data_IF_444436272407
#
_entry.id   IF_444436272407
#
_cell.length_a   1.000
_cell.length_b   1.000
_cell.length_c   1.000
_cell.angle_alpha   90.00
_cell.angle_beta   90.00
_cell.angle_gamma   90.00
#
_symmetry.space_group_name_H-M   'P 1'
#
loop_
_entity.id
_entity.type
_entity.pdbx_description
1 polymer ?
#
# COMPACT_ATOMS: atom_id res chain seq x y z
N UNK A 1 8.18 8.30 -37.70
CA UNK A 1 8.19 9.56 -36.47
C UNK A 1 9.32 10.57 -36.01
N UNK A 2 8.41 11.86 -36.44
CA UNK A 2 9.26 12.52 -36.69
C UNK A 2 9.79 13.17 -35.17
N UNK A 3 11.13 13.21 -34.87
CA UNK A 3 11.86 13.66 -33.58
C UNK A 3 11.29 14.89 -33.42
N UNK A 4 10.46 15.31 -32.76
CA UNK A 4 9.69 16.37 -32.23
C UNK A 4 10.37 16.54 -31.23
N UNK A 5 11.61 17.61 -31.25
CA UNK A 5 12.72 17.96 -30.09
C UNK A 5 12.01 18.23 -28.74
N UNK A 6 12.48 17.72 -27.83
CA UNK A 6 12.26 17.55 -26.45
C UNK A 6 11.91 18.88 -25.63
N UNK A 7 12.78 19.65 -26.21
CA UNK A 7 12.98 21.37 -25.89
C UNK A 7 11.89 22.01 -26.47
N UNK A 8 11.11 21.71 -27.89
CA UNK A 8 9.92 22.11 -27.51
C UNK A 8 8.49 22.00 -26.74
N UNK A 9 8.84 20.47 -26.55
CA UNK A 9 7.62 19.99 -25.75
C UNK A 9 7.60 20.91 -24.38
N UNK A 10 8.76 20.90 -24.05
CA UNK A 10 9.17 21.42 -22.78
C UNK A 10 8.91 23.21 -22.66
N UNK A 11 8.79 23.88 -23.52
CA UNK A 11 8.29 25.51 -24.04
C UNK A 11 7.77 25.54 -24.15
N UNK A 12 6.89 24.54 -24.34
CA UNK A 12 5.42 24.81 -24.87
C UNK A 12 4.64 24.69 -23.52
N UNK A 13 5.23 24.35 -22.33
CA UNK A 13 4.83 23.93 -20.86
C UNK A 13 4.41 25.38 -20.75
N UNK A 14 3.32 25.92 -20.16
CA UNK A 14 3.14 27.51 -20.03
C UNK A 14 4.14 28.14 -18.92
N UNK A 15 4.71 28.45 -18.64
CA UNK A 15 5.34 28.95 -17.54
C UNK A 15 4.72 29.39 -16.25
N UNK A 16 3.27 29.66 -16.72
CA UNK A 16 2.58 29.67 -15.56
C UNK A 16 2.17 28.55 -14.86
N UNK A 17 2.54 26.73 -15.17
CA UNK A 17 2.86 25.78 -14.47
C UNK A 17 3.79 25.80 -13.24
N UNK A 18 4.61 26.29 -13.72
CA UNK A 18 5.90 27.26 -12.79
C UNK A 18 5.03 28.05 -11.63
N UNK A 19 3.98 27.58 -11.25
CA UNK A 19 3.92 28.78 -9.91
C UNK A 19 4.49 28.73 -9.02
N UNK A 20 5.57 29.93 -8.97
CA UNK A 20 6.48 30.70 -7.26
C UNK A 20 5.57 31.08 -6.52
N UNK A 21 4.05 31.44 -6.88
CA UNK A 21 3.30 32.02 -6.22
C UNK A 21 1.85 31.61 -5.03
N UNK A 22 1.76 30.64 -5.58
CA UNK A 22 0.91 29.41 -4.53
C UNK A 22 1.68 28.94 -3.39
N UNK A 23 3.00 28.28 -3.28
CA UNK A 23 3.89 28.14 -2.60
C UNK A 23 3.55 28.79 -0.96
N UNK A 24 4.00 30.20 -0.91
CA UNK A 24 4.18 30.84 0.60
C UNK A 24 2.65 31.15 1.28
N UNK A 25 1.66 31.39 -0.06
CA UNK A 25 0.46 31.17 0.31
C UNK A 25 -0.26 29.91 1.29
N UNK A 26 -0.03 28.74 0.48
CA UNK A 26 -0.17 27.93 1.11
C UNK A 26 0.24 27.10 2.34
N UNK A 27 1.64 27.72 2.61
CA UNK A 27 2.14 27.93 3.84
C UNK A 27 1.81 28.45 5.45
N UNK A 28 1.27 29.68 4.61
CA UNK A 28 0.54 30.73 5.96
C UNK A 28 -0.76 30.13 6.65
N UNK A 29 -1.91 29.41 5.81
CA UNK A 29 -2.53 28.29 6.06
C UNK A 29 -2.27 27.08 6.90
N UNK A 30 -0.94 26.44 6.56
CA UNK A 30 -0.34 25.86 7.36
C UNK A 30 -0.23 26.09 9.15
N UNK A 31 0.24 27.19 8.71
CA UNK A 31 0.87 27.81 10.15
C UNK A 31 -0.44 28.27 10.86
N UNK A 32 -1.88 28.99 10.12
CA UNK A 32 -2.67 29.01 10.73
C UNK A 32 -3.77 27.78 11.41
N UNK A 33 -3.81 27.01 10.96
CA UNK A 33 -4.07 26.13 10.98
C UNK A 33 -3.41 25.08 12.59
N UNK A 34 -2.38 24.92 12.23
CA UNK A 34 -1.30 24.69 13.19
C UNK A 34 -1.38 25.32 14.53
N UNK A 35 -1.41 26.84 14.34
CA UNK A 35 -1.63 27.79 15.49
C UNK A 35 -3.31 27.37 16.59
N UNK A 36 -4.09 27.02 15.42
CA UNK A 36 -5.64 26.74 16.08
C UNK A 36 -5.67 25.31 16.36
N UNK A 37 -4.96 24.20 15.93
CA UNK A 37 -4.56 23.23 16.90
C UNK A 37 -4.48 23.21 18.09
N UNK A 38 -3.13 24.23 18.69
CA UNK A 38 -2.76 24.73 19.58
C UNK A 38 -3.87 25.16 20.98
N UNK A 39 -4.36 26.08 20.17
CA UNK A 39 -5.98 26.72 20.90
C UNK A 39 -7.02 26.01 21.17
N UNK A 40 -7.41 24.66 20.10
CA UNK A 40 -8.76 24.26 20.35
C UNK A 40 -8.27 22.94 21.20
N UNK A 41 -7.59 22.85 22.18
CA UNK A 41 -7.39 21.51 23.41
C UNK A 41 -8.44 20.71 23.93
N UNK A 42 -9.74 21.52 23.94
CA UNK A 42 -10.36 20.95 25.08
C UNK A 42 -11.68 20.22 24.63
N UNK A 43 -11.59 19.34 23.43
CA UNK A 43 -12.63 18.41 22.83
C UNK A 43 -12.15 18.07 21.90
N UNK A 44 -12.18 16.25 21.81
CA UNK A 44 -11.31 15.34 21.34
C UNK A 44 -11.98 15.25 20.04
N UNK A 45 -13.51 15.74 20.01
CA UNK A 45 -13.71 15.82 18.58
C UNK A 45 -13.09 16.76 17.04
N UNK A 46 -12.89 17.62 18.25
CA UNK A 46 -12.61 19.08 17.51
C UNK A 46 -11.19 18.58 17.33
N UNK A 47 -10.32 18.09 18.14
CA UNK A 47 -9.18 17.70 18.14
C UNK A 47 -8.87 16.85 16.77
N UNK A 48 -9.77 15.79 16.34
CA UNK A 48 -9.70 14.98 15.17
C UNK A 48 -9.61 15.54 14.25
N UNK A 49 -11.20 16.61 14.07
CA UNK A 49 -11.17 17.32 13.23
C UNK A 49 -10.63 18.14 12.39
N UNK A 50 -9.68 18.95 13.24
CA UNK A 50 -8.17 19.90 13.15
C UNK A 50 -7.15 19.02 12.85
N UNK A 51 -6.91 17.81 13.27
CA UNK A 51 -6.04 16.37 12.31
C UNK A 51 -6.25 16.26 11.39
N UNK A 52 -7.34 15.94 10.83
CA UNK A 52 -8.13 15.80 9.39
C UNK A 52 -7.35 17.13 8.65
N UNK A 53 -7.82 18.80 8.67
CA UNK A 53 -7.32 19.41 8.33
C UNK A 53 -6.13 19.46 7.69
N UNK A 54 -5.32 19.69 9.06
CA UNK A 54 -3.40 19.65 9.13
C UNK A 54 -3.43 18.76 8.07
N UNK A 55 -3.58 17.63 8.29
CA UNK A 55 -3.30 16.25 7.15
C UNK A 55 -3.68 16.57 6.27
N UNK A 56 -4.92 17.07 5.49
CA UNK A 56 -4.98 17.05 4.26
C UNK A 56 -4.06 18.76 3.78
N UNK A 57 -3.87 19.68 4.49
CA UNK A 57 -2.75 20.26 4.44
C UNK A 57 -1.23 19.93 3.96
N UNK A 58 -0.28 18.79 4.96
CA UNK A 58 0.38 18.31 4.83
C UNK A 58 0.57 17.48 3.11
N UNK A 59 -0.42 16.93 2.99
CA UNK A 59 -0.76 16.17 1.88
C UNK A 59 -0.56 17.30 0.22
N UNK A 60 -1.22 18.52 0.39
CA UNK A 60 -1.42 19.11 -0.07
C UNK A 60 0.04 20.14 -0.75
N UNK A 61 0.84 20.20 0.90
CA UNK A 61 1.89 20.80 0.48
C UNK A 61 2.93 19.67 0.23
N UNK A 62 3.11 18.75 0.68
CA UNK A 62 3.87 17.71 -0.07
C UNK A 62 3.72 17.35 -1.03
N UNK A 63 2.66 17.08 -2.11
CA UNK A 63 2.46 16.71 -3.34
C UNK A 63 2.69 18.11 -3.97
N UNK A 64 2.31 19.29 -3.85
CA UNK A 64 3.02 20.08 -4.45
C UNK A 64 4.67 20.34 -4.49
N UNK A 65 5.23 19.99 -3.47
CA UNK A 65 6.22 20.32 -3.16
C UNK A 65 6.85 19.19 -4.33
N UNK A 66 6.63 17.71 -3.93
CA UNK A 66 6.93 16.78 -5.04
C UNK A 66 6.68 16.88 -6.23
N UNK A 67 5.56 17.59 -6.74
CA UNK A 67 5.53 17.94 -8.16
C UNK A 67 6.52 18.97 -8.64
N UNK A 68 6.81 20.01 -7.62
CA UNK A 68 7.93 21.08 -7.92
C UNK A 68 9.83 20.89 -7.93
N UNK A 69 9.72 19.86 -7.28
CA UNK A 69 10.83 19.47 -7.33
C UNK A 69 11.66 18.29 -7.98
N UNK A 70 9.98 17.25 -8.69
CA UNK A 70 10.61 15.83 -9.39
C UNK A 70 10.24 15.98 -10.60
N UNK A 71 9.67 17.76 -11.17
CA UNK A 71 8.89 17.42 -12.12
C UNK A 71 10.02 17.19 -13.67
N UNK A 72 11.12 17.60 -13.77
CA UNK A 72 12.39 16.96 -14.67
C UNK A 72 12.31 15.31 -14.49
N UNK A 73 12.12 15.06 -13.65
CA UNK A 73 12.25 13.42 -13.33
C UNK A 73 10.83 12.67 -13.82
N UNK A 74 9.38 13.16 -13.79
CA UNK A 74 8.50 12.40 -13.99
C UNK A 74 8.31 12.98 -15.73
N UNK A 75 9.05 13.71 -16.38
CA UNK A 75 8.63 14.30 -17.70
C UNK A 75 10.10 13.43 -18.03
N UNK A 76 11.12 12.91 -17.75
CA UNK A 76 11.90 11.49 -18.01
C UNK A 76 11.29 10.64 -18.09
N UNK A 77 10.47 10.30 -16.82
CA UNK A 77 9.70 8.90 -16.88
C UNK A 77 8.71 8.80 -17.89
N UNK A 78 8.10 9.38 -18.30
CA UNK A 78 6.93 10.02 -19.68
C UNK A 78 7.82 9.46 -21.03
N UNK A 79 9.15 10.07 -20.90
CA UNK A 79 9.69 9.78 -22.16
C UNK A 79 10.19 8.52 -22.29
N UNK A 80 10.68 8.13 -20.82
CA UNK A 80 10.88 6.27 -21.64
C UNK A 80 9.85 5.68 -21.46
N UNK A 81 8.30 5.41 -21.60
CA UNK A 81 7.33 4.99 -21.44
C UNK A 81 6.98 5.25 -22.73
N UNK A 82 7.38 6.58 -23.35
CA UNK A 82 7.14 6.41 -25.52
C UNK A 82 8.33 5.27 -25.94
N UNK A 83 9.73 4.79 -25.44
CA UNK A 83 10.37 3.79 -26.18
C UNK A 83 9.68 2.59 -25.84
N UNK A 84 8.47 2.30 -24.81
CA UNK A 84 7.96 0.81 -24.26
C UNK A 84 7.70 0.40 -25.84
N UNK A 85 7.61 -1.08 -25.79
CA UNK A 85 6.98 -2.03 -26.63
C UNK A 85 5.79 -1.77 -27.11
N UNK A 86 4.79 -1.50 -28.28
CA UNK A 86 3.47 -1.15 -28.69
C UNK A 86 2.55 -2.50 -28.66
N UNK A 87 1.80 -2.37 -27.51
CA UNK A 87 0.39 -3.52 -27.31
C UNK A 87 0.80 -3.89 -28.59
N UNK A 88 0.36 -3.63 -29.84
CA UNK A 88 -0.23 -4.01 -30.70
C UNK A 88 0.93 -4.65 -31.76
N UNK A 89 2.05 -4.89 -31.04
CA UNK A 89 2.84 -5.99 -32.21
C UNK A 89 2.97 -7.30 -31.48
N UNK A 90 1.94 -7.73 -30.52
CA UNK A 90 1.59 -9.03 -29.80
C UNK A 90 0.48 -9.56 -30.09
N UNK A 91 0.65 -10.79 -30.01
CA UNK A 91 -0.24 -12.11 -30.58
C UNK A 91 -1.93 -11.09 -29.80
N UNK A 92 -2.90 -11.82 -30.73
CA UNK A 92 -4.25 -11.65 -30.18
C UNK A 92 -4.85 -11.79 -28.62
N UNK A 93 -4.14 -12.87 -28.03
CA UNK A 93 -4.50 -13.59 -27.18
C UNK A 93 -3.87 -12.68 -26.07
N UNK A 94 -2.72 -11.70 -26.05
CA UNK A 94 -2.27 -11.47 -24.98
C UNK A 94 -2.67 -9.75 -25.24
N UNK A 95 -2.83 -9.46 -26.67
CA UNK A 95 -3.89 -7.90 -26.56
C UNK A 95 -4.89 -7.51 -26.42
N UNK A 96 -5.79 -8.95 -25.82
CA UNK A 96 -7.05 -8.98 -25.09
C UNK A 96 -6.67 -9.24 -23.25
N UNK A 97 -5.75 -9.32 -23.22
CA UNK A 97 -4.84 -9.17 -21.58
C UNK A 97 -4.82 -8.06 -21.56
N UNK A 98 -4.33 -7.72 -22.09
CA UNK A 98 -3.58 -6.16 -21.92
C UNK A 98 -4.82 -5.40 -21.82
N UNK A 99 -6.10 -5.20 -23.10
CA UNK A 99 -6.68 -4.67 -22.60
C UNK A 99 -7.65 -4.47 -21.68
N UNK A 100 -7.80 -5.61 -21.02
CA UNK A 100 -8.10 -6.05 -19.61
C UNK A 100 -7.49 -5.07 -18.68
N UNK A 101 -6.43 -5.19 -18.77
CA UNK A 101 -5.82 -4.41 -17.62
C UNK A 101 -5.84 -3.22 -17.80
N UNK A 102 -5.45 -2.44 -19.04
CA UNK A 102 -5.76 -1.16 -19.38
C UNK A 102 -7.23 -0.72 -18.83
N UNK A 103 -8.42 -1.12 -19.16
CA UNK A 103 -9.49 -1.55 -18.94
C UNK A 103 -9.86 -1.71 -17.22
N UNK A 104 -8.66 -2.02 -16.72
CA UNK A 104 -8.96 -1.92 -15.28
C UNK A 104 -8.13 -0.52 -14.47
N UNK A 105 -7.10 -0.18 -15.10
CA UNK A 105 -6.74 1.12 -14.46
C UNK A 105 -7.37 2.26 -14.77
N UNK A 106 -8.03 2.28 -15.88
CA UNK A 106 -9.67 3.22 -16.41
C UNK A 106 -9.98 3.59 -15.52
N UNK A 107 -11.07 1.97 -15.59
CA UNK A 107 -12.03 2.18 -14.69
C UNK A 107 -11.73 2.35 -13.19
N UNK A 108 -10.62 1.74 -12.43
CA UNK A 108 -9.75 2.50 -11.26
C UNK A 108 -10.03 3.95 -11.27
N UNK A 109 -9.16 4.34 -12.12
CA UNK A 109 -9.11 5.76 -12.23
C UNK A 109 -10.18 7.08 -12.42
N UNK A 110 -11.21 6.08 -12.90
CA UNK A 110 -12.49 6.90 -13.78
C UNK A 110 -13.39 6.86 -12.21
N UNK A 111 -13.49 5.79 -10.94
CA UNK A 111 -13.83 5.76 -10.12
C UNK A 111 -13.56 6.50 -9.18
N UNK A 112 -12.16 6.84 -9.18
CA UNK A 112 -11.42 7.41 -8.25
C UNK A 112 -11.95 8.77 -8.62
N UNK A 113 -11.43 9.27 -9.81
CA UNK A 113 -12.34 10.84 -10.38
C UNK A 113 -13.05 10.83 -9.58
N UNK A 114 -14.43 10.35 -9.78
CA UNK A 114 -15.82 10.30 -9.44
C UNK A 114 -15.94 10.55 -8.16
N UNK A 115 -15.41 10.05 -7.47
CA UNK A 115 -15.70 10.20 -5.88
C UNK A 115 -14.54 11.53 -5.66
N UNK A 116 -13.84 11.94 -5.98
CA UNK A 116 -13.25 12.84 -5.75
C UNK A 116 -13.76 14.00 -6.48
N UNK A 117 -14.61 13.69 -7.84
CA UNK A 117 -15.35 15.05 -8.20
C UNK A 117 -16.48 15.34 -6.85
N UNK A 118 -17.59 14.22 -6.37
CA UNK A 118 -18.23 14.24 -5.51
C UNK A 118 -17.88 14.78 -4.02
N UNK A 119 -16.76 14.13 -3.57
CA UNK A 119 -16.39 14.67 -2.86
C UNK A 119 -16.14 16.51 -2.54
N UNK A 120 -15.16 16.88 -3.69
CA UNK A 120 -15.14 18.36 -4.30
C UNK A 120 -16.77 19.15 -3.90
N UNK A 121 -17.84 18.71 -4.30
CA UNK A 121 -19.25 19.18 -4.87
C UNK A 121 -19.51 19.12 -3.28
N UNK A 122 -19.14 18.21 -2.43
CA UNK A 122 -20.04 18.06 -1.12
C UNK A 122 -19.49 19.29 -0.27
N UNK A 123 -17.53 19.18 -0.52
CA UNK A 123 -16.95 20.38 0.45
C UNK A 123 -17.10 21.72 -0.05
N UNK A 124 -17.80 22.01 -1.19
CA UNK A 124 -18.61 23.32 -1.58
C UNK A 124 -19.71 23.61 -1.17
N UNK A 125 -20.89 22.81 -1.29
CA UNK A 125 -21.84 22.66 -0.88
C UNK A 125 -22.22 22.61 0.34
N UNK A 126 -21.43 22.03 1.52
CA UNK A 126 -21.77 21.72 2.55
C UNK A 126 -21.94 22.80 3.42
N UNK A 127 -20.54 24.01 3.39
CA UNK A 127 -20.45 25.17 4.10
C UNK A 127 -20.83 26.40 3.19
N UNK A 128 -21.24 26.02 2.04
CA UNK A 128 -22.68 27.12 1.96
C UNK A 128 -23.96 27.00 2.33
N UNK A 129 -24.58 25.96 2.22
CA UNK A 129 -25.65 25.52 3.12
C UNK A 129 -25.46 25.84 4.76
N UNK A 130 -24.98 25.43 5.11
CA UNK A 130 -24.71 25.68 6.92
C UNK A 130 -24.18 26.89 6.46
N UNK A 131 -23.49 28.02 5.64
CA UNK A 131 -22.86 28.98 6.26
C UNK A 131 -21.85 28.65 7.11
N UNK A 132 -20.60 28.18 7.00
CA UNK A 132 -19.90 27.72 7.60
C UNK A 132 -18.39 27.67 6.71
N UNK A 133 -17.54 28.22 7.45
CA UNK A 133 -16.22 27.68 6.70
C UNK A 133 -15.93 26.31 6.29
N UNK A 134 -15.69 25.87 5.09
CA UNK A 134 -15.20 24.68 4.48
C UNK A 134 -14.03 23.85 5.34
N UNK A 135 -12.84 24.85 5.77
CA UNK A 135 -12.12 24.69 7.05
C UNK A 135 -12.18 25.26 8.02
N UNK A 136 -11.98 24.63 9.28
CA UNK A 136 -12.76 25.35 10.92
C UNK A 136 -11.42 26.22 11.03
N UNK A 137 -11.16 27.15 9.97
CA UNK A 137 -10.12 28.22 10.14
C UNK A 137 -10.50 29.29 11.39
N UNK A 138 -9.60 29.90 12.30
CA UNK A 138 -10.07 30.79 13.08
C UNK A 138 -9.66 31.76 12.06
N UNK A 139 -10.94 32.58 12.48
CA UNK A 139 -11.06 34.46 11.75
C UNK A 139 -11.36 35.04 12.69
N UNK A 140 -10.69 36.00 12.66
CA UNK A 140 -10.62 37.45 13.98
C UNK A 140 -12.05 37.76 13.91
N UNK A 141 -12.81 37.68 15.22
CA UNK A 141 -14.10 38.42 15.30
C UNK A 141 -14.33 39.47 15.47
N UNK A 142 -15.27 40.20 14.18
CA UNK A 142 -15.93 41.15 14.13
C UNK A 142 -15.09 42.10 12.56
N UNK A 143 -14.26 41.07 12.25
CA UNK A 143 -14.63 41.25 10.45
C UNK A 143 -14.88 40.70 9.49
N UNK A 144 -16.40 40.69 9.06
CA UNK A 144 -17.09 40.08 8.20
C UNK A 144 -16.75 39.90 6.72
N UNK A 145 -16.14 41.25 6.04
CA UNK A 145 -15.14 41.02 5.01
C UNK A 145 -13.79 40.24 4.99
N UNK A 146 -13.34 39.71 6.20
CA UNK A 146 -12.07 39.07 6.04
C UNK A 146 -12.66 37.76 6.11
N UNK A 147 -13.94 37.00 6.90
CA UNK A 147 -14.49 35.77 6.67
C UNK A 147 -15.19 35.34 5.25
N UNK A 148 -15.76 36.15 4.49
CA UNK A 148 -16.29 36.34 3.08
C UNK A 148 -15.07 36.22 2.12
N UNK A 149 -14.09 36.82 2.50
CA UNK A 149 -12.46 36.35 1.65
C UNK A 149 -12.06 35.50 2.06
N UNK A 150 -12.09 34.49 3.31
CA UNK A 150 -11.65 33.74 3.15
C UNK A 150 -12.06 32.63 2.86
N UNK A 151 -13.78 32.92 2.94
CA UNK A 151 -14.88 31.77 2.63
C UNK A 151 -14.69 31.52 1.38
N UNK A 152 -14.44 33.14 -0.05
CA UNK A 152 -14.09 32.70 -1.46
C UNK A 152 -13.44 31.87 -1.95
N UNK A 153 -11.69 32.28 -1.21
CA UNK A 153 -10.75 31.73 -1.46
C UNK A 153 -10.85 30.06 -0.68
N UNK A 154 -11.02 29.27 0.38
CA UNK A 154 -11.32 28.06 0.61
C UNK A 154 -12.15 27.45 -0.45
N UNK A 155 -13.13 27.90 -1.00
CA UNK A 155 -13.63 27.52 -2.26
C UNK A 155 -12.94 27.47 -3.28
N UNK A 156 -12.40 28.21 -3.43
CA UNK A 156 -12.04 27.97 -5.26
C UNK A 156 -10.59 27.42 -4.62
N UNK A 157 -9.49 27.32 -3.72
CA UNK A 157 -8.59 26.66 -3.47
C UNK A 157 -8.35 25.10 -3.31
N UNK A 158 -9.19 24.81 -2.27
CA UNK A 158 -9.72 23.50 -2.15
C UNK A 158 -9.72 22.61 -2.87
N UNK A 159 -11.15 22.59 -4.53
CA UNK A 159 -11.38 22.36 -5.46
C UNK A 159 -10.09 22.37 -6.31
N UNK A 160 -8.92 22.93 -6.51
CA UNK A 160 -8.22 23.24 -7.22
C UNK A 160 -6.93 22.34 -6.55
N UNK A 161 -6.45 22.45 -5.57
CA UNK A 161 -5.67 21.72 -4.76
C UNK A 161 -6.13 20.12 -4.63
N UNK A 162 -7.17 19.96 -4.64
CA UNK A 162 -8.29 18.13 -4.80
C UNK A 162 -7.52 18.13 -6.36
N UNK A 163 -7.57 18.64 -7.84
CA UNK A 163 -6.76 18.03 -8.33
C UNK A 163 -5.93 17.60 -8.70
N UNK A 164 -5.10 18.45 -8.48
CA UNK A 164 -3.70 18.23 -8.07
C UNK A 164 -3.44 16.49 -7.51
N UNK A 165 -4.11 16.69 -6.57
CA UNK A 165 -3.60 15.48 -5.47
C UNK A 165 -3.92 14.52 -6.13
N UNK A 166 -5.09 14.17 -6.82
CA UNK A 166 -5.95 13.07 -7.81
C UNK A 166 -4.74 13.13 -8.87
N UNK A 167 -4.72 13.90 -9.46
CA UNK A 167 -3.95 13.74 -10.94
C UNK A 167 -2.31 13.17 -10.89
N UNK A 168 -1.83 13.54 -9.55
CA UNK A 168 -0.34 12.68 -8.96
C UNK A 168 -0.86 11.34 -8.92
N UNK A 169 -1.57 11.04 -8.36
CA UNK A 169 -2.13 9.46 -7.74
C UNK A 169 -2.30 8.85 -9.32
N UNK A 170 -3.23 9.12 -10.17
CA UNK A 170 -3.87 8.55 -11.32
C UNK A 170 -2.13 8.52 -12.40
N UNK A 171 -1.71 9.42 -12.21
CA UNK A 171 -0.11 9.14 -12.77
C UNK A 171 0.87 7.83 -11.94
N UNK A 172 0.82 7.88 -11.31
CA UNK A 172 0.97 6.50 -9.93
C UNK A 172 0.61 5.62 -10.75
N UNK A 173 -0.41 5.27 -10.68
CA UNK A 173 -1.53 3.62 -10.99
C UNK A 173 -1.17 4.03 -12.83
N UNK A 174 -1.12 5.17 -13.49
CA UNK A 174 -0.83 4.58 -14.85
C UNK A 174 0.70 3.75 -15.08
N UNK A 175 1.35 4.78 -14.51
CA UNK A 175 3.26 4.10 -14.38
C UNK A 175 3.04 2.65 -13.89
N UNK A 176 2.80 2.49 -12.58
CA UNK A 176 2.68 0.85 -12.19
C UNK A 176 1.46 0.07 -13.37
N UNK A 177 0.64 0.48 -14.15
CA UNK A 177 0.01 -0.26 -14.99
C UNK A 177 1.06 -0.66 -16.49
N UNK A 178 1.66 0.39 -16.76
CA UNK A 178 2.70 0.56 -17.94
C UNK A 178 4.21 -1.00 -17.68
N UNK A 179 4.13 -0.79 -16.44
CA UNK A 179 5.43 -1.25 -15.70
C UNK A 179 4.77 -2.74 -15.57
N UNK A 180 3.37 -3.18 -15.29
CA UNK A 180 3.06 -4.80 -15.71
C UNK A 180 2.28 -5.42 -17.29
N UNK A 181 1.89 -3.95 -17.95
CA UNK A 181 1.68 -4.53 -19.48
C UNK A 181 2.99 -5.03 -19.81
N UNK A 182 4.07 -4.33 -19.87
CA UNK A 182 5.48 -4.14 -20.50
C UNK A 182 6.01 -5.92 -19.64
N UNK A 183 5.67 -6.17 -18.90
CA UNK A 183 6.58 -7.42 -18.18
C UNK A 183 5.77 -8.25 -18.91
N UNK A 184 4.51 -8.49 -19.00
CA UNK A 184 3.46 -9.31 -19.75
C UNK A 184 3.72 -9.73 -21.06
N UNK A 185 3.85 -8.33 -21.92
CA UNK A 185 4.57 -8.71 -23.38
C UNK A 185 6.05 -9.06 -23.53
N UNK A 186 6.95 -8.60 -22.37
CA UNK A 186 7.89 -9.29 -22.27
C UNK A 186 8.11 -10.98 -22.18
N UNK A 187 7.32 -11.27 -21.49
CA UNK A 187 7.53 -12.44 -20.96
C UNK A 187 6.62 -13.37 -21.92
N UNK A 188 5.69 -13.25 -23.01
CA UNK A 188 5.23 -13.64 -23.69
C UNK A 188 6.23 -13.53 -25.12
N UNK A 189 6.97 -12.77 -25.01
CA UNK A 189 8.14 -12.23 -26.54
C UNK A 189 8.79 -13.29 -26.53
N UNK A 190 9.65 -13.36 -25.08
CA UNK A 190 10.52 -14.27 -24.42
C UNK A 190 10.06 -16.18 -25.04
N UNK A 191 8.89 -16.43 -24.66
CA UNK A 191 7.96 -17.86 -24.82
C UNK A 191 7.49 -18.43 -26.72
N UNK A 192 7.29 -16.91 -27.20
CA UNK A 192 7.31 -17.16 -28.50
C UNK A 192 8.58 -17.67 -29.19
N UNK A 193 9.89 -16.89 -29.09
CA UNK A 193 11.01 -17.07 -29.16
C UNK A 193 11.20 -18.51 -29.07
N UNK A 194 11.38 -18.64 -28.02
CA UNK A 194 11.38 -20.34 -27.09
C UNK A 194 10.75 -21.39 -28.29
N UNK A 195 9.47 -20.71 -28.95
CA UNK A 195 8.47 -22.03 -29.44
C UNK A 195 9.22 -22.35 -30.77
N UNK A 196 10.17 -21.03 -31.28
CA UNK A 196 10.38 -21.50 -32.68
C UNK A 196 12.05 -21.52 -32.86
N UNK A 197 12.75 -21.96 -31.12
CA UNK A 197 14.15 -22.53 -31.59
C UNK A 197 13.98 -23.84 -32.04
N UNK A 198 12.72 -24.90 -32.09
CA UNK A 198 12.37 -26.18 -32.13
C UNK A 198 12.77 -26.72 -33.36
N UNK A 199 12.87 -25.50 -34.34
CA UNK A 199 12.95 -25.86 -36.01
C UNK A 199 14.23 -25.53 -36.59
N UNK A 200 14.85 -26.12 -36.82
CA UNK A 200 16.60 -25.72 -38.08
C UNK A 200 17.06 -25.02 -37.74
N UNK A 201 18.43 -24.90 -38.50
CA UNK A 201 19.41 -23.93 -37.94
C UNK A 201 19.50 -22.66 -38.24
N UNK A 202 19.03 -21.86 -39.20
CA UNK A 202 19.05 -21.04 -39.87
C UNK A 202 18.26 -20.04 -38.53
N UNK A 203 17.32 -20.95 -37.63
CA UNK A 203 16.99 -20.24 -36.50
C UNK A 203 17.65 -19.34 -34.96
N UNK A 204 19.13 -19.51 -35.25
CA UNK A 204 19.85 -19.66 -34.67
C UNK A 204 20.79 -18.11 -34.37
N UNK A 205 20.56 -17.42 -35.44
CA UNK A 205 21.01 -16.20 -35.25
C UNK A 205 19.96 -15.13 -35.15
N UNK A 206 18.45 -15.20 -35.48
CA UNK A 206 17.08 -14.86 -34.98
C UNK A 206 17.26 -14.98 -33.59
N UNK A 207 16.85 -15.77 -33.55
CA UNK A 207 16.60 -16.32 -31.54
C UNK A 207 17.56 -15.30 -31.30
N UNK A 208 18.96 -15.74 -30.75
CA UNK A 208 20.16 -14.66 -30.48
C UNK A 208 19.56 -12.80 -30.95
N UNK A 209 19.51 -12.90 -31.73
CA UNK A 209 18.79 -11.34 -32.20
C UNK A 209 17.60 -10.74 -31.19
N UNK A 210 16.88 -11.73 -31.37
CA UNK A 210 15.16 -11.44 -30.54
C UNK A 210 16.16 -11.76 -29.55
N UNK A 211 16.47 -12.63 -28.24
CA UNK A 211 17.12 -12.34 -27.08
C UNK A 211 18.02 -10.87 -26.50
N UNK A 212 18.64 -10.74 -27.72
CA UNK A 212 19.77 -9.55 -27.23
C UNK A 212 18.24 -8.24 -27.02
N UNK A 213 17.45 -8.01 -28.11
CA UNK A 213 16.15 -7.22 -28.30
C UNK A 213 14.95 -7.60 -26.94
N UNK A 214 14.81 -8.64 -26.41
CA UNK A 214 14.78 -9.11 -24.97
C UNK A 214 15.55 -8.17 -23.98
N UNK A 215 16.23 -8.54 -23.84
CA UNK A 215 17.23 -8.13 -23.00
C UNK A 215 17.69 -6.72 -22.71
N UNK A 216 17.63 -5.82 -24.08
CA UNK A 216 17.94 -4.52 -24.14
C UNK A 216 16.57 -3.71 -23.32
N UNK A 217 14.60 -4.20 -23.72
CA UNK A 217 14.02 -3.46 -23.66
C UNK A 217 14.02 -4.01 -21.87
N UNK A 218 14.11 -5.39 -21.01
CA UNK A 218 13.76 -5.61 -19.69
C UNK A 218 15.29 -4.53 -18.97
N UNK A 219 16.11 -3.98 -19.37
CA UNK A 219 17.64 -2.92 -19.25
C UNK A 219 16.52 -2.02 -19.19
N UNK A 220 16.04 -1.72 -20.41
CA UNK A 220 15.28 -0.14 -20.14
C UNK A 220 14.21 -0.32 -19.19
N UNK A 221 13.42 -1.55 -18.68
CA UNK A 221 12.06 -2.01 -17.83
C UNK A 221 12.58 -1.49 -16.34
N UNK A 222 13.73 -2.00 -16.11
CA UNK A 222 14.45 -2.09 -14.85
C UNK A 222 15.19 -0.79 -14.62
N UNK A 223 15.55 0.08 -15.71
CA UNK A 223 15.94 1.86 -15.20
C UNK A 223 14.45 2.30 -15.17
N UNK A 224 13.90 2.37 -15.94
CA UNK A 224 12.46 2.63 -15.52
C UNK A 224 11.83 2.48 -14.30
N UNK A 225 11.74 1.22 -13.83
CA UNK A 225 11.39 1.05 -12.36
C UNK A 225 12.12 2.13 -11.00
N UNK A 226 13.52 1.72 -11.45
CA UNK A 226 14.74 2.20 -10.69
C UNK A 226 14.35 3.51 -10.40
N UNK A 227 14.07 4.62 -11.75
CA UNK A 227 14.14 6.04 -11.35
C UNK A 227 12.48 6.22 -11.10
N UNK A 228 11.43 5.52 -11.18
CA UNK A 228 10.05 5.73 -10.85
C UNK A 228 10.06 5.32 -9.53
N UNK A 229 10.79 4.57 -8.73
CA UNK A 229 10.79 4.17 -7.49
C UNK A 229 11.74 5.31 -6.82
N UNK A 230 12.51 5.81 -6.96
CA UNK A 230 13.31 6.91 -6.78
C UNK A 230 13.11 8.20 -6.72
N UNK A 231 12.25 8.46 -7.60
CA UNK A 231 10.99 9.61 -8.13
C UNK A 231 10.10 9.48 -6.85
N UNK A 232 9.07 8.53 -6.75
CA UNK A 232 7.79 8.15 -6.42
C UNK A 232 7.93 7.50 -4.69
N UNK A 233 9.22 6.97 -4.17
CA UNK A 233 9.36 7.08 -2.90
C UNK A 233 8.77 7.75 -2.12
N UNK A 234 9.45 9.13 -2.51
CA UNK A 234 9.58 9.83 -1.50
C UNK A 234 8.03 10.46 -0.93
N UNK A 235 7.02 10.43 -1.60
CA UNK A 235 5.79 10.98 -1.76
C UNK A 235 4.90 9.91 -1.34
N UNK A 236 5.21 8.80 -1.79
CA UNK A 236 4.41 7.45 -1.49
C UNK A 236 4.42 7.28 0.41
N UNK A 237 5.70 7.98 1.03
CA UNK A 237 5.91 8.24 2.34
C UNK A 237 5.44 9.32 3.00
N UNK A 238 5.35 10.00 2.66
CA UNK A 238 4.53 11.25 2.86
C UNK A 238 3.24 10.92 3.46
N UNK A 239 2.25 10.65 2.37
CA UNK A 239 1.18 9.74 2.00
C UNK A 239 0.54 8.49 2.58
N UNK A 240 1.60 8.18 3.42
CA UNK A 240 1.70 6.89 4.46
C UNK A 240 1.31 7.79 5.76
N UNK A 241 2.30 8.55 5.91
CA UNK A 241 2.91 9.30 7.32
C UNK A 241 1.24 10.46 7.36
N UNK A 242 0.80 10.79 6.48
CA UNK A 242 -0.44 11.13 6.79
C UNK A 242 -1.85 11.16 6.79
N UNK A 243 -1.81 10.29 5.88
CA UNK A 243 -3.09 9.13 6.11
C UNK A 243 -3.16 7.80 7.43
N UNK A 244 -2.27 7.73 7.73
CA UNK A 244 -1.93 6.65 8.56
C UNK A 244 -2.70 6.88 9.98
N UNK A 245 -2.04 8.12 10.61
CA UNK A 245 -2.37 8.54 12.09
C UNK A 245 -4.20 9.05 10.99
N UNK A 246 -4.56 9.51 9.87
CA UNK A 246 -5.46 10.33 10.38
C UNK A 246 -6.91 9.13 10.37
N UNK A 247 -6.37 8.31 9.86
CA UNK A 247 -7.10 6.40 9.87
C UNK A 247 -7.23 6.37 11.29
N UNK A 248 -6.78 6.30 11.72
CA UNK A 248 -6.38 5.98 13.64
C UNK A 248 -7.63 6.78 14.07
N UNK A 249 -7.21 8.26 14.18
CA UNK A 249 -8.13 8.81 14.70
C UNK A 249 -9.39 8.99 14.18
N UNK A 250 -9.73 9.00 13.14
CA UNK A 250 -11.59 8.74 12.52
C UNK A 250 -12.07 7.21 13.63
N UNK A 251 -10.94 6.59 13.21
CA UNK A 251 -11.39 5.06 13.67
C UNK A 251 -12.12 5.52 14.76
N UNK A 252 -10.69 5.58 15.87
CA UNK A 252 -10.87 6.54 17.62
C UNK A 252 -12.35 7.49 17.48
N UNK A 253 -12.76 8.27 16.65
CA UNK A 253 -14.17 9.08 16.82
C UNK A 253 -15.16 8.30 16.37
N UNK A 254 -15.33 7.37 15.52
CA UNK A 254 -15.94 6.62 15.23
C UNK A 254 -16.25 5.29 16.49
N UNK A 255 -15.29 5.02 16.83
CA UNK A 255 -15.73 4.22 18.43
C UNK A 255 -16.56 4.84 19.78
N UNK A 256 -16.08 6.11 19.65
CA UNK A 256 -16.14 7.11 21.01
C UNK A 256 -18.06 7.70 20.70
N UNK A 257 -18.16 8.25 19.17
CA UNK A 257 -19.42 8.78 18.86
C UNK A 257 -20.42 7.63 19.11
N UNK A 258 -20.30 6.54 18.92
CA UNK A 258 -21.23 5.04 18.78
C UNK A 258 -21.39 5.04 20.47
N UNK A 259 -20.47 4.92 21.75
CA UNK A 259 -21.02 5.21 23.13
C UNK A 259 -21.78 6.25 23.04
N UNK A 260 -21.86 7.51 22.82
CA UNK A 260 -22.90 8.55 23.24
C UNK A 260 -24.12 8.50 22.26
N UNK A 261 -24.51 7.76 21.14
CA UNK A 261 -25.66 7.46 20.63
C UNK A 261 -26.70 6.53 21.73
N UNK A 262 -25.79 5.74 22.13
CA UNK A 262 -27.02 4.64 23.14
C UNK A 262 -27.27 5.59 24.52
N UNK A 263 -28.48 5.55 24.12
CA UNK A 263 -28.73 6.35 25.08
C UNK A 263 -28.41 6.25 26.72
N UNK A 264 -27.30 6.94 27.38
CA UNK A 264 -27.39 7.36 28.65
C UNK A 264 -28.77 7.57 29.33
N UNK A 265 -29.57 7.05 30.26
CA UNK A 265 -29.49 6.82 31.54
C UNK A 265 -27.99 6.41 32.32
N UNK A 266 -27.66 7.70 32.50
CA UNK A 266 -26.01 7.79 33.20
C UNK A 266 -25.78 6.56 34.13
N UNK A 267 -26.11 5.69 34.13
CA UNK A 267 -25.25 4.04 34.38
C UNK A 267 -24.26 4.41 34.76
N UNK A 268 -23.76 4.48 36.03
CA UNK A 268 -21.74 4.74 36.38
C UNK A 268 -21.08 3.53 36.03
N UNK A 269 -21.59 3.02 35.01
CA UNK A 269 -20.68 1.59 34.39
C UNK A 269 -20.73 1.40 32.86
N UNK A 270 -19.37 1.15 32.53
CA UNK A 270 -19.05 0.33 30.94
C UNK A 270 -19.61 -1.15 31.60
N UNK A 271 -20.06 -1.84 30.69
CA UNK A 271 -20.01 -3.60 30.44
C UNK A 271 -19.23 -4.04 29.04
N UNK A 272 -18.54 -5.19 29.23
CA UNK A 272 -17.17 -5.94 28.97
C UNK A 272 -18.27 -6.70 27.59
N UNK A 273 -17.55 -6.81 27.09
CA UNK A 273 -17.90 -8.08 25.95
C UNK A 273 -18.50 -9.37 26.47
N UNK A 274 -17.82 -9.91 27.64
CA UNK A 274 -17.87 -11.25 28.58
C UNK A 274 -19.31 -10.44 29.80
N UNK A 275 -19.73 -9.37 29.65
CA UNK A 275 -20.97 -8.61 30.38
C UNK A 275 -20.13 -8.19 31.99
N UNK A 276 -18.68 -8.45 31.63
CA UNK A 276 -18.05 -7.28 32.73
C UNK A 276 -18.08 -6.25 33.55
N UNK A 277 -19.05 -5.66 34.78
CA UNK A 277 -19.40 -4.51 35.07
C UNK A 277 -18.05 -3.62 34.95
N UNK A 278 -17.85 -2.76 34.52
CA UNK A 278 -16.63 -1.55 34.82
C UNK A 278 -17.25 -0.27 35.64
N UNK A 279 -16.70 0.18 36.60
CA UNK A 279 -17.07 1.83 37.19
C UNK A 279 -16.61 2.86 36.04
N UNK A 280 -17.60 3.76 35.81
CA UNK A 280 -17.53 5.15 35.77
C UNK A 280 -16.56 6.23 36.37
N UNK A 281 -16.92 6.48 37.80
CA UNK A 281 -16.55 7.00 39.08
C UNK A 281 -15.63 5.68 39.06
N UNK A 282 -14.32 6.42 39.10
CA UNK A 282 -13.05 5.99 39.95
C UNK A 282 -13.48 5.46 41.32
N UNK A 283 -12.99 4.74 42.05
CA UNK A 283 -13.41 4.68 43.24
C UNK A 283 -12.46 5.49 44.03
N UNK A 284 -13.22 6.26 44.90
CA UNK A 284 -12.93 7.33 45.83
C UNK A 284 -12.00 6.41 46.44
N UNK A 285 -10.24 7.56 46.44
CA UNK A 285 -9.04 6.77 47.18
C UNK A 285 -9.12 5.95 48.37
N UNK A 286 -9.43 4.74 47.79
CA UNK A 286 -9.00 3.64 48.50
C UNK A 286 -7.66 3.59 47.88
N UNK A 287 -6.34 3.58 48.95
CA UNK A 287 -5.14 3.05 49.04
C UNK A 287 -5.06 1.80 47.77
N UNK A 288 -5.23 2.26 46.89
CA UNK A 288 -5.23 0.48 46.23
C UNK A 288 -3.56 0.12 46.44
N UNK A 289 -3.69 -0.84 46.74
CA UNK A 289 -2.06 -1.30 47.57
C UNK A 289 -1.07 -1.86 46.12
N UNK A 290 0.04 -1.03 46.54
CA UNK A 290 1.14 -1.29 45.38
C UNK A 290 0.70 -2.12 43.95
N UNK A 291 0.53 -3.16 44.99
CA UNK A 291 -0.07 -4.90 44.03
C UNK A 291 -1.02 -4.88 42.96
N UNK A 292 -2.08 -3.43 43.20
CA UNK A 292 -2.88 -3.79 42.29
C UNK A 292 -3.02 -2.67 41.10
N UNK A 293 -1.90 -1.82 40.98
CA UNK A 293 -1.43 -1.18 39.79
C UNK A 293 -1.19 -2.44 39.09
N UNK A 294 -2.00 -2.56 37.86
CA UNK A 294 -1.42 -3.51 36.83
C UNK A 294 -0.55 -2.63 35.70
N UNK A 295 0.35 -2.32 35.56
CA UNK A 295 1.14 -1.99 34.70
C UNK A 295 1.40 -3.18 33.45
N UNK A 296 0.42 -2.81 32.59
CA UNK A 296 0.54 -3.76 31.21
C UNK A 296 1.45 -2.90 30.23
N UNK A 297 2.83 -3.02 30.59
CA UNK A 297 3.65 -2.09 29.79
C UNK A 297 3.77 -3.06 28.36
N UNK A 298 3.67 -2.40 26.84
CA UNK A 298 3.52 -2.97 25.96
C UNK A 298 4.92 -3.49 25.85
N UNK A 299 4.96 -4.51 26.02
CA UNK A 299 6.03 -5.59 26.24
C UNK A 299 5.60 -7.42 26.24
N UNK A 300 6.10 -8.01 25.58
CA UNK A 300 6.19 -9.58 25.81
C UNK A 300 5.34 -10.18 26.97
N UNK A 301 3.75 -10.22 26.73
CA UNK A 301 3.13 -10.92 28.12
C UNK A 301 3.67 -12.65 28.18
N UNK A 302 3.40 -12.97 28.82
CA UNK A 302 4.11 -14.22 29.95
C UNK A 302 3.50 -15.60 28.99
N UNK A 303 4.22 -16.23 28.66
CA UNK A 303 5.41 -16.75 29.02
C UNK A 303 6.47 -16.34 28.39
N UNK A 304 6.93 -15.10 27.03
CA UNK A 304 7.80 -14.74 27.18
C UNK A 304 8.49 -13.84 27.45
N UNK A 305 7.97 -12.84 29.03
CA UNK A 305 8.77 -12.30 29.62
C UNK A 305 9.62 -12.95 31.23
N UNK A 306 9.21 -14.46 31.35
CA UNK A 306 9.63 -15.11 32.31
C UNK A 306 10.77 -15.35 32.41
N UNK A 307 11.14 -16.13 31.25
CA UNK A 307 12.51 -16.70 31.30
C UNK A 307 13.23 -15.85 30.53
N UNK A 308 14.70 -15.49 30.96
CA UNK A 308 15.41 -14.97 30.41
C UNK A 308 15.90 -15.78 28.70
N UNK A 309 14.84 -15.84 27.79
CA UNK A 309 14.78 -16.42 26.37
C UNK A 309 16.76 -16.18 26.27
N UNK A 310 17.66 -16.81 25.98
CA UNK A 310 18.88 -16.48 25.94
C UNK A 310 19.08 -17.07 24.24
N UNK A 311 18.20 -18.45 23.54
CA UNK A 311 18.33 -18.66 22.86
C UNK A 311 17.22 -18.14 21.07
N UNK A 312 17.95 -17.28 20.33
CA UNK A 312 17.00 -17.18 19.72
C UNK A 312 15.86 -18.28 18.71
N UNK A 313 16.34 -19.96 19.09
CA UNK A 313 15.54 -21.00 18.93
C UNK A 313 14.38 -21.35 19.70
N UNK A 314 14.58 -20.81 21.49
CA UNK A 314 13.06 -20.42 22.22
C UNK A 314 12.03 -19.23 22.11
N UNK A 315 12.31 -18.23 21.41
CA UNK A 315 12.02 -17.79 20.54
C UNK A 315 10.81 -18.36 19.82
N UNK A 316 11.46 -18.62 18.90
CA UNK A 316 11.22 -19.24 17.83
C UNK A 316 10.03 -20.41 18.29
N UNK A 317 9.97 -21.37 19.41
CA UNK A 317 9.29 -22.32 19.74
C UNK A 317 7.72 -21.52 20.18
N UNK A 318 8.01 -20.27 21.05
CA UNK A 318 6.44 -19.96 21.43
C UNK A 318 5.96 -19.45 19.84
N UNK A 319 6.69 -18.89 18.87
CA UNK A 319 5.88 -18.70 17.73
C UNK A 319 5.35 -19.84 17.17
N UNK A 320 5.80 -20.61 16.81
CA UNK A 320 5.45 -22.33 16.28
C UNK A 320 5.60 -23.38 17.28
N UNK A 321 4.45 -23.29 18.00
CA UNK A 321 4.46 -24.05 19.29
C UNK A 321 4.68 -25.56 18.90
N UNK A 322 5.13 -26.64 19.96
CA UNK A 322 5.08 -28.20 19.22
C UNK A 322 3.72 -28.68 18.41
N UNK A 323 2.77 -28.40 19.90
CA UNK A 323 1.33 -28.76 19.23
C UNK A 323 1.02 -28.41 17.47
N UNK A 324 1.48 -27.41 17.19
CA UNK A 324 0.94 -27.18 15.54
C UNK A 324 2.05 -27.86 14.68
N UNK A 325 2.91 -27.89 15.18
CA UNK A 325 4.15 -28.64 14.41
C UNK A 325 3.51 -30.16 14.50
N UNK A 326 3.52 -30.93 15.23
CA UNK A 326 2.74 -31.80 15.62
C UNK A 326 1.64 -32.10 14.60
N UNK A 327 0.45 -31.30 14.64
CA UNK A 327 -0.55 -31.16 13.25
C UNK A 327 -0.28 -31.45 11.99
N UNK A 328 0.60 -30.21 11.86
CA UNK A 328 1.70 -30.08 10.69
C UNK A 328 1.84 -31.68 10.49
N UNK A 329 2.72 -32.47 10.93
CA UNK A 329 2.83 -33.51 10.89
C UNK A 329 2.15 -34.52 10.50
N UNK A 330 0.79 -34.54 11.19
CA UNK A 330 -0.37 -35.19 11.15
C UNK A 330 -1.09 -34.99 9.64
N UNK A 331 -1.17 -34.01 9.12
CA UNK A 331 -2.21 -33.77 8.15
C UNK A 331 -1.13 -34.12 6.81
N UNK A 332 0.21 -33.71 7.26
CA UNK A 332 1.27 -34.27 5.90
C UNK A 332 1.02 -35.64 5.43
N UNK A 333 1.20 -36.69 6.76
CA UNK A 333 1.31 -37.64 6.71
C UNK A 333 0.02 -38.30 6.26
N UNK A 334 -0.91 -37.89 6.84
CA UNK A 334 -2.58 -38.09 6.05
C UNK A 334 -2.08 -38.07 4.46
N UNK A 335 -1.39 -36.89 3.82
CA UNK A 335 -1.54 -36.69 2.72
C UNK A 335 -0.15 -37.44 1.90
N UNK A 336 0.53 -37.52 2.71
CA UNK A 336 1.82 -38.50 2.04
C UNK A 336 0.85 -40.09 2.34
N UNK A 337 0.62 -40.36 2.82
CA UNK A 337 -0.62 -41.65 2.66
C UNK A 337 -1.74 -42.22 1.84
N UNK A 338 -2.31 -40.85 1.34
CA UNK A 338 -3.20 -40.75 0.15
C UNK A 338 -2.48 -40.73 -1.21
N UNK A 339 -1.20 -39.84 -1.35
CA UNK A 339 -0.38 -40.03 -2.60
C UNK A 339 0.29 -41.58 -2.56
N UNK A 340 0.32 -42.21 -1.48
CA UNK A 340 1.12 -43.50 -1.69
C UNK A 340 0.02 -44.45 -2.54
N UNK A 341 -1.20 -44.13 -1.90
CA UNK A 341 -2.48 -44.77 -2.23
C UNK A 341 -2.38 -45.04 -3.61
N UNK A 342 -2.62 -43.57 -4.32
CA UNK A 342 -2.08 -43.75 -6.06
C UNK A 342 -1.35 -44.07 -6.39
N UNK A 343 -0.16 -43.84 -6.09
CA UNK A 343 0.98 -44.76 -6.50
C UNK A 343 1.33 -46.24 -6.87
N UNK A 344 0.57 -47.06 -5.62
CA UNK A 344 0.18 -48.26 -5.60
C UNK A 344 -0.38 -48.80 -6.87
N UNK A 345 -1.40 -47.76 -7.12
CA UNK A 345 -2.12 -48.43 -8.27
C UNK A 345 -1.48 -48.47 -8.91
N UNK A 346 -0.41 -47.48 -9.72
CA UNK A 346 0.27 -47.32 -10.96
C UNK A 346 1.14 -48.39 -10.85
N UNK A 347 1.47 -49.15 -9.28
CA UNK A 347 2.51 -50.54 -9.30
C UNK A 347 2.23 -51.28 -9.66
N UNK A 348 0.68 -51.62 -9.69
CA UNK A 348 -0.22 -53.11 -10.29
C UNK A 348 0.16 -53.24 -11.90
N UNK A 349 0.58 -52.28 -12.73
CA UNK A 349 0.42 -52.00 -14.33
C UNK A 349 1.71 -51.91 -14.78
N UNK A 350 2.54 -52.68 -13.99
CA UNK A 350 3.92 -52.82 -14.43
C UNK A 350 4.62 -53.64 -14.06
N UNK A 351 5.10 -55.13 -14.45
CA UNK A 351 5.80 -56.67 -13.88
C UNK A 351 6.81 -55.93 -14.37
N UNK A 352 8.02 -55.08 -13.18
CA UNK A 352 9.34 -55.21 -12.53
C UNK A 352 9.68 -55.64 -11.70
N UNK A 353 10.06 -56.54 -11.26
CA UNK A 353 10.50 -57.23 -9.75
C UNK A 353 12.00 -56.45 -9.91
N UNK A 354 11.61 -55.30 -9.05
CA UNK A 354 13.23 -55.17 -8.35
C UNK A 354 12.73 -54.15 -7.17
N UNK A 355 12.76 -54.83 -5.41
CA UNK A 355 12.21 -54.26 -4.66
C UNK A 355 12.88 -53.23 -3.98
N UNK A 356 12.84 -51.89 -4.61
CA UNK A 356 12.97 -50.54 -4.27
C UNK A 356 11.55 -50.17 -3.88
N UNK A 357 11.06 -49.51 -3.04
CA UNK A 357 10.12 -48.63 -2.46
C UNK A 357 10.76 -47.34 -3.09
N UNK A 358 10.76 -46.60 -3.42
CA UNK A 358 10.88 -45.55 -3.31
C UNK A 358 11.21 -45.09 -2.36
N UNK A 359 12.13 -44.47 -1.80
CA UNK A 359 12.69 -43.84 -0.09
C UNK A 359 11.69 -42.23 -0.10
N UNK A 360 11.09 -42.00 -1.39
CA UNK A 360 10.61 -40.17 -1.36
C UNK A 360 9.46 -40.47 -0.92
N UNK A 361 8.84 -41.57 0.09
CA UNK A 361 7.53 -41.74 0.26
C UNK A 361 7.20 -42.12 1.80
N UNK A 362 8.88 -42.02 2.51
CA UNK A 362 7.98 -42.78 3.54
C UNK A 362 7.39 -41.15 5.01
N UNK A 363 6.78 -41.62 6.11
CA UNK A 363 5.76 -40.80 6.81
C UNK A 363 7.24 -39.85 7.13
N UNK A 364 6.75 -38.58 7.43
CA UNK A 364 7.34 -37.29 7.25
C UNK A 364 7.61 -37.19 9.11
N UNK A 365 8.91 -37.70 9.77
CA UNK A 365 9.16 -37.29 11.11
C UNK A 365 9.20 -35.45 11.49
N UNK A 366 8.56 -35.82 12.66
CA UNK A 366 8.95 -34.32 13.23
C UNK A 366 10.72 -33.41 13.73
N UNK A 367 11.64 -34.33 13.31
CA UNK A 367 12.63 -33.74 13.37
C UNK A 367 12.94 -33.12 11.66
N UNK A 368 12.23 -33.97 10.58
CA UNK A 368 12.29 -33.17 9.23
C UNK A 368 11.12 -32.05 8.90
N UNK A 369 10.47 -31.58 9.46
CA UNK A 369 9.80 -30.49 9.73
C UNK A 369 10.69 -29.51 10.25
N UNK A 370 11.09 -29.51 11.41
CA UNK A 370 12.04 -28.84 11.80
C UNK A 370 13.07 -28.32 10.72
N UNK A 371 13.64 -29.16 10.66
CA UNK A 371 15.04 -28.85 9.54
C UNK A 371 14.17 -28.27 8.18
N UNK A 372 13.43 -28.84 7.77
CA UNK A 372 12.95 -28.28 6.38
C UNK A 372 12.64 -26.42 6.86
N UNK A 373 11.89 -26.15 7.81
CA UNK A 373 11.58 -24.72 8.57
C UNK A 373 12.62 -24.23 8.60
N UNK A 374 13.69 -25.15 9.01
CA UNK A 374 15.54 -24.21 8.99
C UNK A 374 15.78 -24.06 7.84
N UNK A 375 15.77 -24.95 6.90
CA UNK A 375 15.65 -24.16 4.84
C UNK A 375 15.36 -23.60 4.32
N UNK A 376 14.27 -23.29 5.08
CA UNK A 376 12.74 -21.76 4.32
C UNK A 376 13.63 -20.67 4.96
N UNK A 377 13.86 -20.65 6.65
CA UNK A 377 14.63 -19.86 6.92
C UNK A 377 15.68 -19.04 6.65
N UNK A 378 16.82 -20.19 6.32
CA UNK A 378 18.28 -19.99 5.64
C UNK A 378 17.84 -19.20 4.15
N UNK A 379 16.58 -19.79 3.59
CA UNK A 379 16.71 -19.93 2.31
C UNK A 379 15.98 -18.14 1.89
N UNK A 380 15.25 -17.82 3.14
CA UNK A 380 14.95 -16.36 3.51
C UNK A 380 15.99 -15.37 4.16
N UNK A 381 17.02 -15.57 4.58
CA UNK A 381 18.02 -14.70 4.84
C UNK A 381 18.79 -14.79 3.48
N UNK A 382 19.29 -15.54 2.88
CA UNK A 382 20.08 -15.68 1.39
C UNK A 382 19.48 -14.69 -0.01
N UNK A 383 18.01 -15.06 0.77
CA UNK A 383 17.09 -14.30 -0.74
C UNK A 383 17.32 -15.48 -1.45
N UNK A 384 17.62 -16.99 -1.72
CA UNK A 384 17.45 -17.76 -2.34
C UNK A 384 15.73 -18.20 -3.03
N UNK A 385 14.83 -17.64 -2.72
CA UNK A 385 13.59 -17.93 -3.07
C UNK A 385 12.92 -17.91 -3.92
N UNK A 386 13.82 -18.08 -5.26
CA UNK A 386 13.79 -17.71 -6.81
C UNK A 386 14.82 -18.54 -7.80
N UNK A 387 15.51 -19.03 -6.59
CA UNK A 387 16.84 -19.83 -7.45
C UNK A 387 16.35 -21.21 -8.33
N UNK A 388 15.94 -21.30 -9.62
CA UNK A 388 15.44 -22.50 -10.05
C UNK A 388 16.38 -23.37 -10.01
N UNK A 389 16.19 -24.18 -9.33
CA UNK A 389 17.43 -25.45 -8.80
C UNK A 389 17.06 -26.93 -9.73
#
# INVERSE_FOLDING_TARGET
MDNVSIDQIIKEIPATLRLPFTVPYKSNLVIIAIVQYFNITNDVSDSVRNLEEISAFIEILGKVWFLTYYMDDMLRLIQITKLFWNPNRCSQQIATKLSQIYNLIYRLQTTYALFMLVGAVFMILAPLLEKTLPMGIWTLEGHDKLHHFVMTEQLIIMPCSGILLWTLDCMYIGFCGEIVAQFKILCQYLKDLTTEVNTFDETKVNYLNGMKTCIRHHQLMLRFIKEFRQTFSSILLIQYLTVGPLMCAELFAAFEGSYEGSGRKETNSWYGKDQTKWSKIPSQRSRTLAHSIIFVLLGFQRPAGQNQLSSPLELWQLLLPHSVLEEIVDFTNQKVETARGKNKRFKRSRSFRTLLTPTFVKDIALLEIKAFLGCLYLQGIYKFGHEDT
#
